data_IF_554844632183
#
_entry.id   IF_554844632183
#
_cell.length_a   1.000
_cell.length_b   1.000
_cell.length_c   1.000
_cell.angle_alpha   90.00
_cell.angle_beta   90.00
_cell.angle_gamma   90.00
#
_symmetry.space_group_name_H-M   'P 1'
#
loop_
_entity.id
_entity.type
_entity.pdbx_description
1 polymer ?
#
# COMPACT_ATOMS: atom_id res chain seq x y z
N UNK A 1 -108.51 57.62 15.13
CA UNK A 1 -107.29 57.73 14.86
C UNK A 1 -106.30 57.16 15.77
N UNK A 2 -106.67 57.04 17.23
CA UNK A 2 -105.57 55.84 18.05
C UNK A 2 -106.02 54.20 17.60
N UNK A 3 -106.94 53.95 17.14
CA UNK A 3 -106.96 52.56 16.86
C UNK A 3 -105.93 52.30 15.27
N UNK A 4 -105.88 53.20 14.72
CA UNK A 4 -104.89 52.93 13.74
C UNK A 4 -103.40 53.07 14.13
N UNK A 5 -103.37 54.01 15.14
CA UNK A 5 -101.64 54.07 15.23
C UNK A 5 -100.90 52.75 16.36
N UNK A 6 -102.21 51.68 16.88
CA UNK A 6 -102.12 50.89 17.56
C UNK A 6 -101.70 49.46 16.63
N UNK A 7 -102.73 49.71 15.84
CA UNK A 7 -102.54 48.16 14.72
C UNK A 7 -101.44 48.71 13.65
N UNK A 8 -100.93 49.81 13.31
CA UNK A 8 -99.91 50.02 13.02
C UNK A 8 -98.51 49.57 14.19
N UNK A 9 -98.39 49.95 15.07
CA UNK A 9 -97.19 49.68 16.11
C UNK A 9 -97.18 47.83 16.10
N UNK A 10 -98.36 47.68 16.30
CA UNK A 10 -98.35 46.27 16.20
C UNK A 10 -97.98 45.39 14.55
N UNK A 11 -98.35 45.98 13.72
CA UNK A 11 -97.94 45.38 12.58
C UNK A 11 -96.24 45.45 12.35
N UNK A 12 -95.89 46.46 12.75
CA UNK A 12 -94.45 46.66 12.76
C UNK A 12 -93.27 45.98 13.95
N UNK A 13 -93.80 45.38 15.30
CA UNK A 13 -93.95 44.41 16.35
C UNK A 13 -93.60 43.37 15.72
N UNK A 14 -94.25 42.97 14.88
CA UNK A 14 -94.92 41.54 13.64
C UNK A 14 -93.85 41.58 12.82
N UNK A 15 -93.67 42.96 12.18
CA UNK A 15 -92.43 42.75 11.10
C UNK A 15 -91.12 42.36 11.35
N UNK A 16 -90.79 43.46 12.76
CA UNK A 16 -89.37 43.48 13.42
C UNK A 16 -89.46 42.03 13.59
N UNK A 17 -90.09 41.20 14.47
CA UNK A 17 -90.27 40.13 14.82
C UNK A 17 -89.71 38.49 13.84
N UNK A 18 -90.40 39.00 12.71
CA UNK A 18 -90.39 37.57 11.30
C UNK A 18 -88.49 38.01 11.16
N UNK A 19 -88.31 39.83 10.80
CA UNK A 19 -86.87 39.70 10.34
C UNK A 19 -86.16 38.94 11.12
N UNK A 20 -86.31 39.56 12.75
CA UNK A 20 -85.17 39.03 13.63
C UNK A 20 -85.27 37.74 13.57
N UNK A 21 -86.27 36.95 13.10
CA UNK A 21 -85.98 35.05 13.23
C UNK A 21 -86.02 35.11 12.02
N UNK A 22 -85.68 35.92 10.94
CA UNK A 22 -85.23 35.05 9.78
C UNK A 22 -83.75 35.63 9.84
N UNK A 23 -83.20 36.69 10.43
CA UNK A 23 -81.69 37.19 10.69
C UNK A 23 -81.15 36.11 11.54
N UNK A 24 -81.84 35.56 12.05
CA UNK A 24 -80.60 34.66 13.10
C UNK A 24 -80.78 33.10 12.79
N UNK A 25 -82.22 32.67 11.52
CA UNK A 25 -81.95 31.79 10.94
C UNK A 25 -80.58 31.48 9.94
N UNK A 26 -80.66 33.13 9.19
CA UNK A 26 -79.23 32.95 8.34
C UNK A 26 -78.30 32.80 9.50
N UNK A 27 -77.54 33.56 10.30
CA UNK A 27 -76.77 33.57 11.21
C UNK A 27 -76.23 32.22 11.34
N UNK A 28 -77.61 31.68 12.03
CA UNK A 28 -77.15 29.92 12.51
C UNK A 28 -76.57 29.37 10.94
N UNK A 29 -77.27 29.42 9.83
CA UNK A 29 -77.28 28.49 8.59
C UNK A 29 -75.41 28.80 8.26
N UNK A 30 -75.23 30.27 8.76
CA UNK A 30 -73.56 30.53 8.08
C UNK A 30 -72.81 30.27 9.23
N UNK A 31 -73.21 29.88 10.74
CA UNK A 31 -72.50 29.20 11.43
C UNK A 31 -72.40 27.93 11.32
N UNK A 32 -73.71 26.98 11.00
CA UNK A 32 -73.25 25.62 10.52
C UNK A 32 -72.33 25.46 9.35
N UNK A 33 -72.54 26.31 8.26
CA UNK A 33 -71.57 26.29 6.74
C UNK A 33 -70.13 26.46 7.37
N UNK A 34 -70.09 27.13 8.12
CA UNK A 34 -68.75 27.73 8.75
C UNK A 34 -67.86 26.15 9.38
N UNK A 35 -68.66 26.27 10.88
CA UNK A 35 -68.12 25.03 11.12
C UNK A 35 -68.05 23.61 10.36
N UNK A 36 -69.06 23.33 9.43
CA UNK A 36 -68.28 22.21 8.45
C UNK A 36 -67.61 22.74 7.49
N UNK A 37 -67.41 23.75 6.86
CA UNK A 37 -66.04 24.19 6.31
C UNK A 37 -64.81 24.01 6.63
N UNK A 38 -64.45 24.25 8.38
CA UNK A 38 -63.54 24.00 9.34
C UNK A 38 -63.44 22.69 9.26
N UNK A 39 -64.56 21.60 9.70
CA UNK A 39 -63.63 20.68 9.90
C UNK A 39 -63.74 19.76 9.02
N UNK A 40 -64.54 20.01 7.85
CA UNK A 40 -63.68 19.57 6.65
C UNK A 40 -62.38 20.05 5.96
N UNK A 41 -61.58 21.06 6.27
CA UNK A 41 -60.63 21.29 6.06
C UNK A 41 -59.25 20.90 7.15
N UNK A 42 -59.62 20.66 8.41
CA UNK A 42 -59.71 20.02 9.41
C UNK A 42 -58.95 18.58 9.20
N UNK A 43 -59.92 17.64 8.41
CA UNK A 43 -59.92 16.27 8.13
C UNK A 43 -59.00 15.90 6.69
N UNK A 44 -58.92 16.92 6.07
CA UNK A 44 -58.51 17.33 4.60
C UNK A 44 -56.79 17.60 5.01
N UNK A 45 -56.75 18.47 5.94
CA UNK A 45 -54.63 18.50 6.72
C UNK A 45 -54.77 17.76 7.06
N UNK A 46 -55.64 16.49 7.85
CA UNK A 46 -54.99 15.53 8.69
C UNK A 46 -54.47 14.23 8.07
N UNK A 47 -55.15 14.34 6.89
CA UNK A 47 -54.77 13.20 5.75
C UNK A 47 -53.92 13.33 4.79
N UNK A 48 -53.84 14.51 4.64
CA UNK A 48 -52.58 14.86 3.71
C UNK A 48 -51.08 14.56 5.08
N UNK A 49 -51.35 15.05 6.00
CA UNK A 49 -50.01 15.27 6.79
C UNK A 49 -49.98 13.42 7.16
N UNK A 50 -50.57 12.68 7.24
CA UNK A 50 -50.44 11.43 7.43
C UNK A 50 -49.77 10.34 6.27
N UNK A 51 -50.64 11.23 4.79
CA UNK A 51 -49.40 10.98 3.72
C UNK A 51 -48.08 11.39 3.63
N UNK A 52 -48.18 12.44 3.87
CA UNK A 52 -47.02 13.02 3.93
C UNK A 52 -45.77 11.81 5.01
N UNK A 53 -45.95 12.18 6.16
CA UNK A 53 -45.33 11.56 7.53
C UNK A 53 -44.95 10.26 6.83
N UNK A 54 -45.66 8.95 5.95
CA UNK A 54 -45.69 7.53 5.40
C UNK A 54 -44.55 8.02 4.30
N UNK A 55 -44.54 8.75 3.31
CA UNK A 55 -43.79 9.39 2.52
C UNK A 55 -42.58 9.75 2.79
N UNK A 56 -42.28 10.10 4.02
CA UNK A 56 -41.10 10.83 4.38
C UNK A 56 -40.56 9.21 5.32
N UNK A 57 -41.31 8.26 5.81
CA UNK A 57 -40.56 6.91 6.37
C UNK A 57 -40.55 6.29 5.44
N UNK A 58 -41.02 5.96 4.11
CA UNK A 58 -40.33 5.23 2.84
C UNK A 58 -39.20 5.78 2.67
N UNK A 59 -39.47 7.25 2.41
CA UNK A 59 -37.60 7.73 1.91
C UNK A 59 -36.71 7.27 2.58
N UNK A 60 -36.98 7.38 3.81
CA UNK A 60 -36.25 7.09 4.81
C UNK A 60 -35.76 5.85 4.89
N UNK A 61 -36.09 4.79 5.22
CA UNK A 61 -36.38 3.41 4.47
C UNK A 61 -35.56 2.74 3.39
N UNK A 62 -35.64 3.49 2.41
CA UNK A 62 -34.89 3.28 0.85
C UNK A 62 -33.96 4.10 1.25
N UNK A 63 -33.54 5.00 1.93
CA UNK A 63 -32.11 5.55 2.22
C UNK A 63 -31.49 4.51 2.85
N UNK A 64 -31.63 4.06 4.17
CA UNK A 64 -31.01 3.30 5.07
C UNK A 64 -30.81 2.07 4.30
N UNK A 65 -31.49 1.51 3.36
CA UNK A 65 -31.18 0.35 2.48
C UNK A 65 -30.21 0.50 1.66
N UNK A 66 -30.27 1.40 0.95
CA UNK A 66 -29.36 1.76 0.06
C UNK A 66 -28.12 2.40 0.44
N UNK A 67 -27.77 3.04 1.96
CA UNK A 67 -26.44 2.75 1.87
C UNK A 67 -25.95 1.38 3.07
N UNK A 68 -26.95 0.76 3.29
CA UNK A 68 -26.79 -0.89 4.08
C UNK A 68 -25.99 -1.57 2.84
N UNK A 69 -26.19 -1.37 1.69
CA UNK A 69 -25.96 -2.03 0.56
C UNK A 69 -24.81 -1.22 -0.34
N UNK A 70 -24.49 -0.39 0.13
CA UNK A 70 -23.34 0.16 -0.36
C UNK A 70 -22.08 -0.05 0.91
N UNK A 71 -22.30 -0.15 1.77
CA UNK A 71 -21.39 -0.38 2.91
C UNK A 71 -21.06 -2.00 2.32
N UNK A 72 -21.81 -3.07 2.44
CA UNK A 72 -21.78 -4.50 2.38
C UNK A 72 -21.09 -4.15 1.20
N UNK A 73 -20.61 -3.94 -0.26
CA UNK A 73 -20.27 -3.50 -1.29
C UNK A 73 -18.48 -3.18 -0.91
N UNK A 74 -18.67 -2.18 -0.19
CA UNK A 74 -17.36 -1.83 0.44
C UNK A 74 -16.78 -2.43 1.21
N UNK A 75 -16.98 -3.08 1.73
CA UNK A 75 -16.64 -4.42 3.15
C UNK A 75 -16.29 -5.77 2.18
N UNK A 76 -17.09 -5.89 1.13
CA UNK A 76 -16.52 -7.00 0.56
C UNK A 76 -15.52 -6.86 -0.47
N UNK A 77 -14.99 -5.64 -1.09
CA UNK A 77 -14.11 -4.95 -1.64
C UNK A 77 -12.84 -5.04 -0.92
N UNK A 78 -13.33 -4.54 0.51
CA UNK A 78 -12.02 -4.59 1.29
C UNK A 78 -11.56 -5.72 1.69
N UNK A 79 -12.31 -7.00 1.96
CA UNK A 79 -12.39 -7.96 2.56
C UNK A 79 -11.15 -8.93 1.17
N UNK A 80 -11.83 -9.08 -0.15
CA UNK A 80 -10.81 -9.69 -1.55
C UNK A 80 -9.46 -8.76 -1.08
N UNK A 81 -9.25 -7.77 -0.80
CA UNK A 81 -8.40 -6.77 -1.08
C UNK A 81 -7.19 -7.66 0.20
N UNK A 82 -7.92 -7.03 0.96
CA UNK A 82 -6.91 -7.94 2.16
C UNK A 82 -6.57 -9.70 1.99
N UNK A 83 -7.49 -10.27 1.11
CA UNK A 83 -6.86 -11.93 1.05
C UNK A 83 -5.93 -11.89 -0.22
N UNK A 84 -6.52 -10.52 -0.94
CA UNK A 84 -4.89 -10.46 -2.09
C UNK A 84 -3.98 -10.23 -1.54
N UNK A 85 -3.61 -9.39 -0.81
CA UNK A 85 -2.27 -8.91 0.03
C UNK A 85 -1.82 -9.96 0.90
N UNK A 86 -2.90 -10.57 1.66
CA UNK A 86 -2.70 -11.83 2.35
C UNK A 86 -1.69 -12.68 1.58
N UNK A 87 -2.22 -13.55 0.25
CA UNK A 87 -1.67 -14.23 -0.67
C UNK A 87 -0.58 -14.07 -1.11
N UNK A 88 -0.52 -13.01 -1.98
CA UNK A 88 1.26 -12.10 -2.20
C UNK A 88 1.97 -12.53 -0.76
N UNK A 89 1.49 -11.89 0.99
CA UNK A 89 2.61 -12.02 1.25
C UNK A 89 2.84 -13.55 1.55
N UNK A 90 1.52 -14.77 2.14
CA UNK A 90 2.32 -15.85 1.84
C UNK A 90 2.92 -16.77 0.55
N UNK A 91 2.63 -16.15 -0.51
CA UNK A 91 3.48 -16.38 -1.49
C UNK A 91 5.24 -16.12 -1.37
N UNK A 92 5.12 -14.72 -1.39
CA UNK A 92 6.68 -14.47 -0.84
C UNK A 92 7.26 -15.50 0.32
N UNK A 93 6.81 -15.55 1.48
CA UNK A 93 6.91 -16.43 2.98
C UNK A 93 6.83 -17.87 2.22
N UNK A 94 6.50 -18.47 0.90
CA UNK A 94 6.48 -19.84 0.47
C UNK A 94 7.67 -19.56 -0.45
N UNK A 95 8.01 -18.96 -1.24
CA UNK A 95 9.09 -18.39 -2.02
C UNK A 95 10.37 -18.32 -1.44
N UNK A 96 10.74 -17.12 -0.35
CA UNK A 96 11.57 -16.75 0.52
C UNK A 96 11.81 -17.31 1.54
N UNK A 97 12.80 -18.99 1.56
CA UNK A 97 12.49 -19.37 2.71
C UNK A 97 14.27 -18.17 3.43
N UNK A 98 14.31 -17.41 2.70
CA UNK A 98 15.80 -16.77 3.24
C UNK A 98 14.78 -15.16 4.33
N UNK A 99 14.96 -15.69 5.45
CA UNK A 99 14.39 -14.59 6.29
C UNK A 99 15.07 -13.26 6.28
N UNK A 100 16.42 -13.04 5.43
CA UNK A 100 16.84 -11.52 5.03
C UNK A 100 16.23 -11.41 3.97
N UNK A 101 15.64 -11.82 3.35
CA UNK A 101 14.76 -11.59 2.06
C UNK A 101 13.10 -10.22 2.56
N UNK A 102 12.70 -11.02 3.59
CA UNK A 102 10.99 -10.74 3.98
C UNK A 102 11.47 -9.86 5.18
N UNK A 103 12.46 -9.89 5.81
CA UNK A 103 13.22 -8.60 6.49
C UNK A 103 13.26 -7.37 5.49
N UNK A 104 14.11 -7.52 4.57
CA UNK A 104 14.73 -6.42 3.64
C UNK A 104 12.88 -5.81 3.05
N UNK A 105 12.01 -7.11 2.68
CA UNK A 105 10.80 -6.48 1.86
C UNK A 105 10.26 -5.15 2.88
N UNK A 106 9.89 -5.88 4.08
CA UNK A 106 8.94 -5.34 4.98
C UNK A 106 9.51 -3.59 5.90
N UNK A 107 11.00 -3.54 5.23
CA UNK A 107 12.18 -2.43 5.77
C UNK A 107 11.47 -1.55 4.31
N UNK A 108 11.49 -1.89 3.25
CA UNK A 108 11.57 -1.14 2.03
C UNK A 108 10.29 -0.98 2.33
N UNK A 109 9.05 -1.73 2.48
CA UNK A 109 7.89 -1.40 2.25
C UNK A 109 7.18 -0.27 3.75
N UNK A 110 7.92 -0.54 4.87
CA UNK A 110 8.09 0.58 5.79
C UNK A 110 8.70 2.14 5.54
N UNK A 111 9.90 2.18 4.84
CA UNK A 111 10.51 3.15 3.84
C UNK A 111 9.48 3.77 3.19
N UNK A 112 8.79 3.25 2.07
CA UNK A 112 7.44 3.82 1.11
C UNK A 112 7.08 4.57 1.98
N UNK A 113 5.96 3.59 2.50
CA UNK A 113 4.86 4.67 3.29
C UNK A 113 5.56 5.94 4.27
N UNK A 114 6.66 5.51 5.05
CA UNK A 114 6.73 6.56 5.67
C UNK A 114 7.00 8.01 4.80
N UNK A 115 7.76 7.39 3.50
CA UNK A 115 7.89 8.44 2.52
C UNK A 115 6.83 9.66 1.76
N UNK A 116 5.61 8.73 1.36
CA UNK A 116 4.32 8.76 0.99
C UNK A 116 3.87 9.99 2.27
N UNK A 117 3.83 9.31 3.38
CA UNK A 117 3.02 9.87 4.88
C UNK A 117 3.90 11.71 5.19
N UNK A 118 5.19 11.74 4.42
CA UNK A 118 5.83 12.86 4.44
C UNK A 118 5.41 13.78 3.29
N UNK A 119 5.11 12.98 2.12
CA UNK A 119 4.88 14.09 1.34
C UNK A 119 5.73 14.17 -0.08
N UNK A 120 6.65 12.59 0.07
CA UNK A 120 7.98 13.16 -0.65
C UNK A 120 7.70 11.77 -2.15
N UNK A 121 7.23 11.10 -2.10
CA UNK A 121 6.00 10.78 -3.27
C UNK A 121 4.88 10.39 -2.86
N UNK A 122 4.54 10.24 -4.13
CA UNK A 122 3.17 9.51 -4.51
C UNK A 122 3.04 7.84 -4.82
N UNK A 123 1.83 7.58 -4.21
CA UNK A 123 1.82 6.08 -4.11
C UNK A 123 2.55 5.12 -5.43
N UNK A 124 1.98 5.87 -6.56
CA UNK A 124 2.79 5.76 -8.04
C UNK A 124 4.18 5.70 -8.12
N UNK A 125 4.99 6.43 -7.28
CA UNK A 125 6.13 7.03 -7.59
C UNK A 125 6.71 5.69 -6.92
N UNK A 126 6.55 5.01 -6.22
CA UNK A 126 7.52 3.69 -5.88
C UNK A 126 7.12 2.68 -5.37
N UNK A 127 7.69 1.32 -7.22
CA UNK A 127 7.00 0.26 -6.85
C UNK A 127 8.00 -0.93 -6.84
N UNK A 128 7.88 -1.52 -5.39
CA UNK A 128 8.80 -2.87 -4.92
C UNK A 128 8.15 -3.93 -5.51
N UNK A 129 8.80 -4.75 -5.78
CA UNK A 129 8.68 -6.24 -6.38
C UNK A 129 9.68 -7.41 -5.55
N UNK A 130 9.42 -7.96 -5.43
CA UNK A 130 9.95 -8.89 -4.75
C UNK A 130 10.35 -9.93 -5.50
N UNK A 131 11.50 -11.20 -5.39
CA UNK A 131 11.38 -12.58 -6.09
C UNK A 131 11.07 -12.88 -7.51
N UNK A 132 11.69 -11.81 -8.10
CA UNK A 132 11.48 -11.76 -9.97
C UNK A 132 12.69 -12.47 -10.45
N UNK A 133 12.28 -13.06 -11.53
CA UNK A 133 13.29 -13.84 -12.77
C UNK A 133 12.98 -13.20 -13.87
N UNK A 134 14.52 -12.97 -13.76
CA UNK A 134 15.27 -12.28 -15.37
C UNK A 134 15.74 -13.47 -16.40
N UNK A 135 15.37 -13.41 -17.50
CA UNK A 135 15.79 -14.28 -18.68
C UNK A 135 17.29 -13.43 -19.17
N UNK A 136 18.43 -14.07 -19.33
CA UNK A 136 19.34 -13.65 -19.75
C UNK A 136 20.56 -14.67 -20.69
N UNK A 137 21.29 -14.64 -21.84
CA UNK A 137 21.36 -15.27 -22.95
C UNK A 137 22.82 -15.18 -22.33
N UNK A 138 23.33 -16.83 -22.89
CA UNK A 138 24.89 -17.24 -21.97
C UNK A 138 25.21 -18.33 -22.33
N UNK A 139 26.20 -18.17 -23.96
CA UNK A 139 26.76 -19.13 -24.46
C UNK A 139 24.81 -20.28 -25.15
N UNK A 140 24.67 -18.87 -25.98
CA UNK A 140 23.58 -19.34 -26.78
C UNK A 140 22.04 -19.83 -25.83
N UNK A 141 22.34 -20.37 -24.78
CA UNK A 141 21.24 -20.67 -23.96
C UNK A 141 20.61 -19.58 -23.36
N UNK A 142 19.69 -19.93 -22.98
CA UNK A 142 18.31 -18.98 -22.43
C UNK A 142 18.42 -19.95 -20.44
N UNK A 143 18.76 -18.66 -19.72
CA UNK A 143 19.22 -19.16 -18.54
C UNK A 143 18.03 -17.60 -17.58
N UNK A 144 17.89 -17.88 -16.74
CA UNK A 144 17.36 -17.10 -15.54
C UNK A 144 18.12 -16.67 -14.60
N UNK A 145 17.82 -15.35 -14.45
CA UNK A 145 18.80 -14.72 -12.58
C UNK A 145 17.57 -14.50 -11.89
N UNK A 146 17.35 -14.89 -10.15
CA UNK A 146 16.30 -14.52 -9.49
C UNK A 146 16.97 -12.85 -9.20
N UNK A 147 16.50 -11.90 -8.86
CA UNK A 147 15.90 -10.68 -7.82
C UNK A 147 15.62 -10.65 -6.84
N UNK A 148 16.19 -10.47 -5.52
CA UNK A 148 15.70 -10.80 -4.56
C UNK A 148 14.51 -9.43 -4.27
N UNK A 149 15.11 -7.95 -4.77
CA UNK A 149 13.84 -7.14 -4.93
C UNK A 149 14.59 -6.25 -5.89
N UNK A 150 13.76 -5.73 -6.77
CA UNK A 150 13.35 -5.00 -7.66
C UNK A 150 12.45 -3.53 -7.15
N UNK A 151 13.52 -2.60 -6.91
CA UNK A 151 12.50 -1.05 -6.70
C UNK A 151 12.82 0.23 -8.24
N UNK A 152 11.63 0.34 -8.05
CA UNK A 152 11.49 1.07 -9.15
C UNK A 152 10.72 2.45 -8.37
N UNK A 153 11.48 4.02 -9.02
CA UNK A 153 11.84 5.54 -8.39
C UNK A 153 11.30 5.77 -9.60
N UNK A 154 10.87 7.41 -9.12
CA UNK A 154 10.81 8.24 -10.35
C UNK A 154 12.78 8.74 -10.95
N UNK A 155 13.31 8.21 -9.59
CA UNK A 155 14.78 8.86 -9.74
C UNK A 155 15.35 7.34 -10.55
N UNK A 156 15.21 6.37 -10.69
CA UNK A 156 16.13 5.49 -10.98
C UNK A 156 15.48 3.81 -10.47
N UNK A 157 15.92 2.83 -11.34
CA UNK A 157 16.14 1.21 -11.28
C UNK A 157 16.78 0.65 -10.41
N UNK A 158 16.32 0.49 -9.29
CA UNK A 158 17.32 -0.46 -8.05
C UNK A 158 17.09 -1.78 -8.35
N UNK A 159 18.37 -2.47 -8.19
CA UNK A 159 18.17 -4.04 -7.76
C UNK A 159 18.96 -3.92 -6.24
N UNK A 160 18.42 -5.01 -5.61
CA UNK A 160 18.87 -5.22 -4.15
C UNK A 160 18.90 -7.01 -4.09
N UNK A 161 20.26 -7.57 -3.96
CA UNK A 161 20.99 -8.21 -3.41
C UNK A 161 20.68 -8.65 -1.38
N UNK A 162 20.14 -9.54 -1.28
CA UNK A 162 19.84 -9.59 0.72
C UNK A 162 20.75 -10.90 0.76
N UNK A 163 21.89 -10.14 1.73
CA UNK A 163 22.34 -11.53 2.68
C UNK A 163 22.40 -11.46 3.59
N UNK A 164 21.78 -12.62 4.42
CA UNK A 164 21.03 -12.87 5.73
C UNK A 164 22.89 -13.60 6.32
N UNK A 165 23.50 -13.31 6.53
CA UNK A 165 24.96 -14.28 7.21
C UNK A 165 25.32 -13.63 8.53
N UNK A 166 25.27 -14.49 9.27
CA UNK A 166 25.50 -14.26 10.79
C UNK A 166 26.95 -14.24 10.88
N UNK A 167 27.40 -13.54 12.25
CA UNK A 167 28.73 -13.62 11.91
C UNK A 167 29.57 -12.49 11.86
N UNK A 168 31.66 -11.93 11.98
CA UNK A 168 32.15 -11.31 11.33
C UNK A 168 32.01 -11.39 9.69
N UNK A 169 31.70 -10.50 8.70
CA UNK A 169 32.01 -10.88 7.42
C UNK A 169 32.74 -10.03 6.81
N UNK A 170 34.03 -10.61 5.81
CA UNK A 170 34.91 -9.76 5.59
C UNK A 170 34.60 -10.31 3.84
N UNK A 171 33.90 -9.20 3.65
CA UNK A 171 33.10 -8.79 2.23
C UNK A 171 34.31 -8.91 1.14
N UNK A 172 34.87 -9.38 0.01
CA UNK A 172 35.52 -8.76 -1.24
C UNK A 172 36.96 -8.37 -0.98
N UNK A 173 37.15 -9.48 0.09
CA UNK A 173 38.59 -9.93 -0.13
C UNK A 173 39.53 -10.40 -0.96
N UNK A 174 41.00 -9.80 -1.73
CA UNK A 174 41.71 -10.14 -2.37
C UNK A 174 42.61 -11.09 -1.60
N UNK A 175 43.50 -11.53 -2.14
CA UNK A 175 44.87 -11.83 -1.73
C UNK A 175 45.47 -11.39 -1.42
N UNK A 176 46.07 -10.06 -1.80
CA UNK A 176 46.51 -8.69 -2.15
C UNK A 176 46.37 -8.07 -0.67
N UNK A 177 44.79 -7.80 -0.23
CA UNK A 177 44.49 -7.36 0.24
C UNK A 177 43.87 -7.52 2.17
N UNK A 178 44.32 -8.63 1.83
CA UNK A 178 44.36 -10.28 3.38
C UNK A 178 45.47 -9.95 4.27
N UNK A 179 46.88 -9.25 3.27
CA UNK A 179 48.08 -9.51 4.25
C UNK A 179 48.48 -10.41 4.68
N UNK A 180 48.51 -10.46 5.74
CA UNK A 180 48.66 -11.95 6.51
C UNK A 180 48.16 -12.98 6.92
N UNK A 181 47.17 -12.47 6.38
CA UNK A 181 45.94 -13.87 6.05
C UNK A 181 46.25 -14.31 4.63
N UNK A 182 46.22 -13.99 3.96
CA UNK A 182 46.85 -14.33 1.86
C UNK A 182 47.25 -15.87 2.24
N UNK A 183 47.87 -16.48 3.08
CA UNK A 183 48.38 -17.98 3.22
C UNK A 183 46.86 -18.79 3.54
N UNK A 184 45.93 -18.44 4.16
CA UNK A 184 44.25 -18.90 4.51
C UNK A 184 44.03 -19.13 3.46
N UNK A 185 43.46 -17.93 2.91
CA UNK A 185 43.11 -17.57 1.27
C UNK A 185 43.44 -18.32 0.10
N UNK A 186 44.72 -18.72 0.33
CA UNK A 186 45.49 -19.54 -0.69
C UNK A 186 45.36 -20.97 -0.33
N UNK A 187 45.22 -20.95 1.14
CA UNK A 187 45.09 -22.69 1.56
C UNK A 187 43.51 -22.92 0.57
N UNK A 188 42.61 -22.43 1.16
CA UNK A 188 40.95 -22.16 1.19
C UNK A 188 40.95 -21.78 -0.44
N UNK A 189 41.21 -21.82 -1.53
CA UNK A 189 41.30 -21.41 -2.44
C UNK A 189 42.51 -21.29 -4.01
N UNK A 190 42.88 -22.60 -3.65
CA UNK A 190 44.68 -22.98 -3.96
C UNK A 190 44.52 -22.29 -5.73
N UNK A 191 43.45 -22.29 -6.27
CA UNK A 191 43.02 -21.89 -7.70
C UNK A 191 42.95 -20.38 -7.77
N UNK A 192 42.94 -19.52 -6.71
CA UNK A 192 42.42 -17.94 -6.66
C UNK A 192 43.59 -16.96 -7.93
N UNK A 193 42.79 -16.60 -8.00
CA UNK A 193 43.58 -15.61 -9.20
C UNK A 193 43.90 -14.17 -8.04
N UNK A 194 45.48 -13.30 -8.07
CA UNK A 194 45.32 -12.68 -7.14
C UNK A 194 44.33 -11.57 -6.53
N UNK A 195 43.27 -11.46 -7.82
CA UNK A 195 42.79 -10.10 -7.88
C UNK A 195 41.15 -10.28 -7.68
N UNK A 196 41.55 -12.46 -8.12
CA UNK A 196 39.67 -11.93 -7.15
C UNK A 196 39.13 -12.20 -5.84
N UNK A 197 38.01 -11.22 -5.54
CA UNK A 197 37.52 -10.47 -4.53
C UNK A 197 36.97 -12.54 -3.85
N UNK A 198 36.95 -12.56 -2.49
CA UNK A 198 36.38 -13.90 -1.90
C UNK A 198 35.33 -13.26 -1.06
N UNK A 199 34.69 -13.94 0.04
CA UNK A 199 33.52 -13.31 1.01
C UNK A 199 33.45 -14.74 1.83
N UNK A 200 34.53 -13.76 3.59
CA UNK A 200 34.49 -15.04 4.51
C UNK A 200 33.92 -14.64 5.36
N UNK A 201 33.37 -15.53 5.73
CA UNK A 201 32.26 -15.48 7.08
C UNK A 201 32.90 -16.02 8.56
N UNK A 202 33.08 -15.75 9.74
CA UNK A 202 33.66 -16.45 10.34
C UNK A 202 32.35 -16.56 11.83
N UNK A 203 31.77 -17.45 11.70
CA UNK A 203 30.64 -17.79 13.05
C UNK A 203 31.62 -18.36 13.97
N UNK A 204 30.63 -18.07 15.53
CA UNK A 204 30.77 -18.67 16.36
C UNK A 204 29.87 -19.36 16.70
N UNK A 205 30.32 -20.76 17.13
CA UNK A 205 29.51 -22.22 17.33
C UNK A 205 29.17 -22.11 18.77
N UNK A 206 28.15 -21.38 19.44
CA UNK A 206 27.76 -21.89 20.52
C UNK A 206 27.00 -23.24 20.88
N UNK A 207 28.01 -24.00 21.42
CA UNK A 207 27.27 -25.26 21.39
C UNK A 207 26.70 -25.58 23.04
N UNK A 208 25.10 -25.07 23.43
CA UNK A 208 24.93 -24.88 24.73
C UNK A 208 24.81 -26.18 25.17
N UNK A 209 25.35 -27.13 25.32
CA UNK A 209 25.58 -28.52 25.64
C UNK A 209 26.13 -29.17 26.51
N UNK A 210 27.52 -28.29 26.60
CA UNK A 210 28.87 -28.95 27.47
C UNK A 210 28.92 -27.86 28.19
N UNK A 211 29.50 -28.93 29.69
CA UNK A 211 30.72 -27.72 30.93
C UNK A 211 31.99 -26.75 30.29
N UNK A 212 32.32 -27.41 29.43
CA UNK A 212 33.17 -26.52 28.53
C UNK A 212 33.57 -25.73 27.35
N UNK A 213 33.74 -24.34 27.47
CA UNK A 213 33.29 -23.49 26.23
C UNK A 213 33.84 -24.40 25.47
N UNK A 214 34.24 -24.77 24.65
CA UNK A 214 35.13 -24.51 23.48
C UNK A 214 34.55 -23.70 22.59
N UNK A 215 35.02 -22.55 22.13
CA UNK A 215 35.11 -21.62 21.56
C UNK A 215 35.15 -22.23 20.08
N UNK A 216 34.50 -23.02 19.47
CA UNK A 216 34.53 -23.41 18.45
C UNK A 216 34.32 -22.28 17.16
N UNK A 217 34.97 -21.81 15.96
CA UNK A 217 35.09 -20.95 15.41
C UNK A 217 34.93 -21.58 13.63
N UNK A 218 33.48 -21.53 13.00
CA UNK A 218 33.80 -22.10 12.07
C UNK A 218 33.75 -20.63 10.83
N UNK A 219 34.44 -21.27 9.35
CA UNK A 219 34.84 -19.82 8.87
C UNK A 219 33.95 -20.53 7.57
N UNK A 220 33.16 -19.91 6.92
CA UNK A 220 32.52 -20.34 5.85
C UNK A 220 33.00 -19.45 4.46
N UNK A 221 33.37 -20.12 3.27
CA UNK A 221 33.72 -19.44 2.02
C UNK A 221 32.73 -18.96 0.99
N UNK A 222 32.08 -18.19 0.25
CA UNK A 222 31.10 -17.64 -0.56
C UNK A 222 31.93 -17.36 -1.54
N UNK A 223 31.34 -17.49 -2.71
CA UNK A 223 31.79 -16.25 -3.73
C UNK A 223 31.50 -14.69 -3.44
N UNK A 224 31.71 -13.84 -4.72
CA UNK A 224 31.69 -12.47 -4.45
C UNK A 224 30.05 -11.96 -4.54
N UNK A 225 29.37 -11.46 -3.44
CA UNK A 225 27.58 -11.54 -3.95
C UNK A 225 27.51 -10.05 -4.66
N UNK A 226 28.46 -9.65 -4.59
CA UNK A 226 28.37 -8.13 -4.95
C UNK A 226 28.73 -8.32 -6.66
N UNK A 227 29.39 -9.29 -7.30
CA UNK A 227 29.47 -10.01 -8.60
C UNK A 227 28.75 -10.61 -8.82
N UNK A 228 27.21 -11.13 -8.10
CA UNK A 228 26.54 -11.58 -8.23
C UNK A 228 25.41 -10.82 -8.75
N UNK A 229 25.26 -9.59 -8.02
CA UNK A 229 24.00 -8.39 -8.05
C UNK A 229 24.81 -8.13 -9.62
N UNK A 230 25.49 -7.18 -9.49
CA UNK A 230 26.22 -6.59 -10.61
C UNK A 230 25.56 -7.41 -12.34
N UNK A 231 26.07 -8.51 -12.22
CA UNK A 231 25.75 -9.35 -13.56
C UNK A 231 24.16 -9.51 -13.57
N UNK A 232 23.02 -9.62 -12.33
CA UNK A 232 21.89 -9.30 -12.53
C UNK A 232 21.22 -8.41 -12.93
N UNK A 233 21.80 -7.37 -12.39
CA UNK A 233 22.00 -6.27 -13.10
C UNK A 233 22.02 -5.68 -14.46
N UNK A 234 23.03 -6.41 -14.71
CA UNK A 234 23.04 -5.89 -16.50
C UNK A 234 22.20 -6.91 -16.89
N UNK A 235 21.95 -8.14 -16.79
CA UNK A 235 20.38 -8.81 -17.25
C UNK A 235 19.56 -8.20 -17.51
N UNK A 236 19.05 -7.61 -16.35
CA UNK A 236 17.79 -6.42 -16.04
C UNK A 236 18.19 -5.16 -17.37
N UNK A 237 19.23 -4.43 -16.75
CA UNK A 237 19.12 -3.57 -18.15
C UNK A 237 19.28 -3.74 -19.79
N UNK A 238 19.95 -5.18 -19.98
CA UNK A 238 19.54 -5.66 -21.19
C UNK A 238 18.33 -6.04 -21.60
N UNK A 239 17.90 -6.69 -20.77
CA UNK A 239 15.97 -7.38 -20.99
C UNK A 239 15.54 -5.55 -21.10
N UNK A 240 15.75 -4.91 -20.19
CA UNK A 240 14.59 -3.37 -20.14
C UNK A 240 15.22 -2.72 -21.49
N UNK A 241 15.95 -2.68 -21.63
CA UNK A 241 16.17 -1.76 -22.92
C UNK A 241 16.11 -1.99 -24.24
N UNK A 242 15.68 -3.57 -24.14
CA UNK A 242 15.31 -4.37 -25.74
C UNK A 242 13.51 -3.74 -25.72
N UNK A 243 13.03 -3.44 -24.26
CA UNK A 243 11.23 -3.16 -24.44
C UNK A 243 11.39 -1.44 -24.76
N UNK A 244 12.44 -0.60 -24.29
CA UNK A 244 12.66 0.81 -24.26
C UNK A 244 14.17 1.81 -23.79
N UNK A 245 14.50 1.65 -24.66
CA UNK A 245 15.93 2.42 -24.40
C UNK A 245 16.35 3.09 -23.53
N UNK A 246 14.89 3.94 -23.01
CA UNK A 246 15.30 4.97 -22.05
C UNK A 246 15.38 4.13 -20.74
N UNK A 247 15.36 3.00 -20.30
CA UNK A 247 15.31 1.87 -19.07
C UNK A 247 17.06 1.24 -19.42
N UNK A 248 17.68 2.30 -19.76
CA UNK A 248 19.32 1.80 -19.71
C UNK A 248 20.30 1.39 -18.61
N UNK A 249 19.77 1.59 -17.44
CA UNK A 249 20.58 2.08 -16.22
C UNK A 249 20.02 1.29 -14.92
N UNK A 250 20.31 0.11 -14.64
CA UNK A 250 20.43 -0.28 -13.26
C UNK A 250 20.96 -0.69 -12.00
N UNK A 251 20.62 0.19 -11.28
CA UNK A 251 21.86 0.35 -9.90
C UNK A 251 22.05 -0.78 -8.68
N UNK A 252 22.96 -1.17 -8.99
CA UNK A 252 23.26 -2.75 -8.39
C UNK A 252 23.32 -2.21 -6.52
N UNK A 253 22.37 -2.62 -5.53
CA UNK A 253 22.76 -3.15 -4.12
C UNK A 253 22.94 -3.85 -3.71
N UNK A 254 23.85 -4.17 -2.97
CA UNK A 254 24.51 -5.33 -1.55
C UNK A 254 23.84 -4.70 -0.33
N UNK A 255 23.08 -5.85 -0.13
CA UNK A 255 22.67 -5.62 1.58
C UNK A 255 22.64 -6.42 2.35
N UNK A 256 23.41 -6.56 3.22
CA UNK A 256 23.59 -7.48 4.78
C UNK A 256 22.35 -7.26 5.59
N UNK A 257 21.09 -7.75 5.40
CA UNK A 257 20.15 -7.46 6.35
C UNK A 257 20.17 -8.19 7.62
N UNK A 258 19.93 -7.68 8.72
CA UNK A 258 19.98 -8.52 9.96
C UNK A 258 19.07 -7.58 10.68
N UNK A 259 18.21 -8.46 12.00
CA UNK A 259 17.51 -7.78 12.80
C UNK A 259 18.10 -7.07 13.71
N UNK A 260 17.91 -5.75 14.27
CA UNK A 260 18.24 -4.43 14.78
C UNK A 260 18.70 -5.55 16.15
N UNK A 261 18.65 -6.14 16.72
CA UNK A 261 19.17 -7.27 18.06
C UNK A 261 19.97 -7.65 17.71
N UNK A 262 20.56 -8.55 16.56
CA UNK A 262 21.14 -9.29 16.12
C UNK A 262 22.96 -8.58 16.21
N UNK A 263 23.90 -8.64 15.96
CA UNK A 263 25.11 -8.40 15.77
C UNK A 263 25.63 -8.48 14.50
N UNK A 264 25.67 -7.92 13.87
CA UNK A 264 26.35 -7.68 12.39
C UNK A 264 28.10 -7.40 12.29
N UNK A 265 29.10 -8.07 12.13
CA UNK A 265 30.35 -6.94 11.49
C UNK A 265 30.59 -7.26 10.13
N UNK A 266 30.18 -6.16 9.52
CA UNK A 266 30.47 -6.65 8.08
C UNK A 266 31.70 -5.41 7.69
N UNK A 267 33.05 -6.37 7.39
CA UNK A 267 34.28 -5.34 6.88
C UNK A 267 34.33 -5.23 5.27
N UNK A 268 33.75 -4.04 4.59
CA UNK A 268 33.79 -4.25 3.41
C UNK A 268 35.58 -4.06 2.70
N UNK A 269 35.65 -4.67 1.87
CA UNK A 269 37.43 -4.87 1.42
C UNK A 269 37.24 -4.65 -0.19
N UNK A 270 36.14 -4.86 -0.95
CA UNK A 270 35.85 -4.30 -2.26
C UNK A 270 36.86 -3.29 -2.98
N UNK A 271 36.90 -3.79 -4.04
CA UNK A 271 37.63 -2.74 -4.78
C UNK A 271 37.00 -1.72 -5.59
N UNK A 272 35.59 -2.06 -5.94
CA UNK A 272 34.78 -1.48 -6.38
C UNK A 272 33.69 -0.38 -5.76
N UNK A 273 33.27 0.36 -5.90
CA UNK A 273 32.52 1.63 -5.36
C UNK A 273 30.81 1.36 -5.86
N UNK A 274 30.76 -0.12 -6.45
CA UNK A 274 29.62 -0.29 -7.47
C UNK A 274 29.44 -1.85 -7.63
N UNK A 275 28.75 -2.88 -6.28
CA UNK A 275 27.74 -2.92 -6.04
C UNK A 275 27.55 -1.55 -4.66
N UNK A 276 26.47 -0.78 -4.45
CA UNK A 276 26.69 -0.25 -3.03
C UNK A 276 26.11 -1.19 -1.60
N UNK A 277 27.19 -0.96 -1.15
CA UNK A 277 26.77 -1.70 0.14
C UNK A 277 26.53 -1.12 1.52
N UNK A 278 25.13 -2.38 2.04
CA UNK A 278 24.67 -1.40 3.21
C UNK A 278 24.72 -2.47 3.88
N UNK A 279 25.49 -2.42 5.25
CA UNK A 279 25.40 -3.62 6.75
C UNK A 279 24.10 -2.74 7.32
N UNK A 280 23.40 -1.90 7.71
CA UNK A 280 22.31 -1.69 7.99
C UNK A 280 21.04 -1.31 7.91
N UNK A 281 19.74 -1.05 8.20
CA UNK A 281 18.32 -0.45 7.27
C UNK A 281 18.92 1.07 7.66
N UNK A 282 19.09 1.56 8.59
CA UNK A 282 19.26 2.88 8.49
C UNK A 282 19.94 3.80 7.54
N UNK A 283 21.62 3.21 6.68
CA UNK A 283 21.86 3.69 6.34
C UNK A 283 21.48 2.95 4.45
N UNK A 284 20.44 2.20 4.11
CA UNK A 284 20.16 1.64 3.40
C UNK A 284 18.79 2.43 2.91
N UNK A 285 17.99 2.94 3.70
CA UNK A 285 16.89 3.98 4.13
C UNK A 285 17.58 5.49 3.67
N UNK A 286 18.26 5.89 4.20
CA UNK A 286 19.09 6.78 4.04
C UNK A 286 19.29 7.39 2.56
N UNK A 287 19.84 5.92 1.94
CA UNK A 287 20.54 6.20 0.30
C UNK A 287 19.24 6.52 0.06
N UNK A 288 17.84 6.02 -0.16
CA UNK A 288 16.89 5.50 -1.09
C UNK A 288 16.25 7.20 -0.68
N UNK A 289 16.17 7.84 0.78
CA UNK A 289 16.05 9.16 0.77
C UNK A 289 16.21 10.35 -0.14
N UNK A 290 17.77 9.89 0.16
CA UNK A 290 18.74 10.50 -0.84
C UNK A 290 18.44 10.82 -2.14
N UNK A 291 18.48 9.93 -3.03
CA UNK A 291 18.46 9.53 -4.18
C UNK A 291 16.94 10.02 -4.47
N UNK A 292 15.42 10.18 -3.34
CA UNK A 292 14.46 10.63 -3.92
C UNK A 292 14.48 12.31 -3.83
N UNK A 293 15.48 12.83 -2.72
CA UNK A 293 15.67 14.26 -2.44
C UNK A 293 16.49 14.82 -3.69
N UNK A 294 17.19 14.30 -4.21
CA UNK A 294 18.43 15.28 -4.92
C UNK A 294 18.39 15.19 -5.76
N UNK A 295 18.04 13.92 -6.51
CA UNK A 295 18.07 13.38 -7.93
C UNK A 295 17.16 14.02 -8.57
N UNK A 296 17.21 14.37 -9.95
CA UNK A 296 15.94 14.73 -10.67
C UNK A 296 15.31 13.69 -11.09
N UNK A 297 14.05 13.38 -11.60
CA UNK A 297 13.00 12.88 -11.83
C UNK A 297 13.48 11.85 -13.36
N UNK A 298 14.25 10.39 -13.50
CA UNK A 298 14.09 10.26 -14.92
C UNK A 298 13.05 9.79 -15.46
N UNK A 299 12.02 9.30 -14.38
CA UNK A 299 10.71 8.51 -14.96
C UNK A 299 9.74 8.75 -14.61
N UNK A 300 8.35 8.72 -15.57
CA UNK A 300 7.15 9.05 -14.94
C UNK A 300 6.39 8.10 -14.28
N UNK A 301 5.87 7.93 -13.46
CA UNK A 301 4.63 7.03 -13.03
C UNK A 301 4.16 6.09 -13.78
N UNK A 302 4.17 6.71 -15.40
CA UNK A 302 3.77 5.78 -15.94
C UNK A 302 5.11 4.78 -16.38
N UNK A 303 5.95 5.15 -16.84
CA UNK A 303 7.20 4.54 -17.19
C UNK A 303 7.56 3.73 -15.71
N UNK A 304 6.97 3.91 -15.14
CA UNK A 304 7.44 2.97 -13.81
C UNK A 304 6.13 1.53 -13.58
N UNK A 305 5.17 1.52 -14.20
CA UNK A 305 4.14 0.87 -14.54
C UNK A 305 4.32 0.37 -16.10
N UNK A 306 5.12 0.60 -17.07
CA UNK A 306 5.17 -0.12 -17.91
C UNK A 306 6.44 -1.06 -17.83
N UNK A 307 7.41 -0.58 -17.00
CA UNK A 307 8.22 -1.65 -16.87
C UNK A 307 7.97 -2.55 -15.62
N UNK A 308 7.33 -2.36 -14.48
CA UNK A 308 6.46 -3.35 -13.63
C UNK A 308 5.53 -4.32 -14.71
N UNK A 309 4.89 -3.88 -15.77
CA UNK A 309 3.77 -4.95 -16.76
C UNK A 309 5.33 -5.80 -17.20
N UNK A 310 6.17 -5.55 -18.05
CA UNK A 310 7.52 -5.75 -18.41
C UNK A 310 7.44 -7.48 -17.60
N UNK A 311 7.84 -6.81 -16.18
CA UNK A 311 8.88 -7.66 -15.07
C UNK A 311 7.62 -8.71 -15.09
N UNK A 312 6.00 -8.80 -14.71
CA UNK A 312 5.42 -9.35 -14.81
C UNK A 312 4.78 -10.36 -15.91
N UNK A 313 4.57 -9.94 -17.29
CA UNK A 313 4.63 -10.44 -18.00
C UNK A 313 5.73 -11.61 -18.38
N UNK A 314 7.28 -11.49 -17.85
CA UNK A 314 7.96 -12.81 -17.98
C UNK A 314 7.53 -13.64 -16.48
N UNK A 315 7.20 -12.98 -15.56
CA UNK A 315 7.18 -14.03 -14.21
C UNK A 315 5.55 -14.72 -14.23
N UNK A 316 5.00 -14.25 -15.05
CA UNK A 316 3.55 -15.27 -15.66
C UNK A 316 3.82 -16.07 -15.64
N UNK A 317 4.61 -16.50 -16.39
CA UNK A 317 5.01 -17.49 -17.52
C UNK A 317 5.70 -18.69 -16.78
N UNK A 318 5.86 -18.62 -15.80
CA UNK A 318 7.22 -19.41 -15.32
C UNK A 318 6.11 -20.09 -13.64
#
# INVERSE_FOLDING_TARGET
MAILYITLIILLGVGCIYFYNQLRKKQKRYSDELTKAQTEAAVSIAAKEEVYESEKKQMILQQEEYYNELIKKINQQHQLEIIKSNKYIKSLEQFSRNRGEVLTHKILTALKANLIHQGKIKEDEMIILGNIFVPYTFNDEVRTRQIDHLILTTTGIYIIETKYWRGRILYGLTTEKAKDFAFLLNSLFPNIQKDQEQTLVFVKNQNNDVEESKLEMKVLTYDNPGKQVRRTAIALKDYLEKHNEKFNFVTSILYFGYPSDEENNVTDYSLKSNPKCFSNKENLCAYFEKQINERKSKYTSSDLIEIKKVIEDINCFI
#
